data_IF_826711069105
#
_entry.id   IF_826711069105
#
_cell.length_a   1.000
_cell.length_b   1.000
_cell.length_c   1.000
_cell.angle_alpha   90.00
_cell.angle_beta   90.00
_cell.angle_gamma   90.00
#
_symmetry.space_group_name_H-M   'P 1'
#
loop_
_entity.id
_entity.type
_entity.pdbx_description
1 polymer ?
#
# COMPACT_ATOMS: atom_id res chain seq x y z
N UNK A 1 39.33 50.90 37.75
CA UNK A 1 40.07 49.98 36.57
C UNK A 1 39.23 49.57 36.21
N UNK A 2 38.50 48.50 37.90
CA UNK A 2 38.03 46.97 36.97
C UNK A 2 36.35 47.74 36.76
N UNK A 3 35.71 48.89 37.18
CA UNK A 3 34.52 49.21 37.23
C UNK A 3 34.39 49.80 35.68
N UNK A 4 34.94 50.62 35.53
CA UNK A 4 35.29 51.46 34.35
C UNK A 4 35.14 50.32 33.03
N UNK A 5 36.14 49.13 33.01
CA UNK A 5 36.18 48.03 31.97
C UNK A 5 34.68 47.11 32.24
N UNK A 6 34.08 46.93 33.24
CA UNK A 6 32.46 46.13 33.07
C UNK A 6 31.21 47.10 32.79
N UNK A 7 31.58 48.23 32.59
CA UNK A 7 30.89 49.67 32.31
C UNK A 7 30.90 49.32 30.79
N UNK A 8 32.11 49.25 30.37
CA UNK A 8 32.64 49.24 28.77
C UNK A 8 32.10 47.88 28.46
N UNK A 9 32.35 47.09 28.92
CA UNK A 9 31.81 45.49 28.63
C UNK A 9 30.44 45.35 28.64
N UNK A 10 29.22 46.09 29.72
CA UNK A 10 28.22 45.87 29.17
C UNK A 10 27.45 46.94 28.32
N UNK A 11 28.06 47.68 27.77
CA UNK A 11 27.37 48.46 26.80
C UNK A 11 27.82 48.14 25.17
N UNK A 12 29.05 47.40 25.29
CA UNK A 12 29.28 46.66 24.00
C UNK A 12 28.45 45.97 24.06
N UNK A 13 28.19 44.91 24.36
CA UNK A 13 27.10 43.72 24.95
C UNK A 13 25.23 44.57 24.54
N UNK A 14 25.16 45.37 25.18
CA UNK A 14 23.84 46.32 24.77
C UNK A 14 23.68 46.64 23.45
N UNK A 15 25.11 47.43 22.88
CA UNK A 15 25.36 47.66 21.27
C UNK A 15 25.02 46.12 20.14
N UNK A 16 25.68 45.05 20.81
CA UNK A 16 25.71 44.09 19.70
C UNK A 16 24.30 43.16 19.93
N UNK A 17 23.36 43.45 20.98
CA UNK A 17 21.99 43.27 21.18
C UNK A 17 21.11 43.89 20.35
N UNK A 18 21.05 44.86 20.25
CA UNK A 18 20.71 45.89 18.91
C UNK A 18 20.74 46.11 17.90
N UNK A 19 22.26 45.20 17.49
CA UNK A 19 22.37 45.19 15.62
C UNK A 19 21.81 43.69 15.51
N UNK A 20 21.34 42.76 16.17
CA UNK A 20 21.00 41.63 15.64
C UNK A 20 18.89 41.78 15.62
N UNK A 21 18.71 42.76 15.68
CA UNK A 21 17.21 42.96 15.56
C UNK A 21 16.71 43.45 14.19
N UNK A 22 18.09 43.53 13.15
CA UNK A 22 17.04 44.15 12.11
C UNK A 22 17.70 43.02 11.17
N UNK A 23 16.91 42.00 11.30
CA UNK A 23 16.62 41.23 10.01
C UNK A 23 15.51 41.65 9.63
N UNK A 24 15.61 42.12 8.28
CA UNK A 24 14.95 43.25 7.40
C UNK A 24 14.34 41.85 6.95
N UNK A 25 12.90 42.37 7.15
CA UNK A 25 11.83 42.25 6.19
C UNK A 25 12.02 42.69 5.17
N UNK A 26 12.26 41.93 3.60
CA UNK A 26 12.41 42.65 2.43
C UNK A 26 10.81 43.29 2.26
N UNK A 27 11.34 44.64 2.05
CA UNK A 27 10.36 45.75 1.29
C UNK A 27 8.99 45.28 0.75
N UNK A 28 7.79 45.12 0.74
CA UNK A 28 6.51 44.26 -0.36
C UNK A 28 7.36 45.49 -1.29
N UNK A 29 7.49 44.69 -2.87
CA UNK A 29 7.59 44.76 -4.46
C UNK A 29 9.33 45.56 -4.33
N UNK A 30 10.07 44.61 -3.52
CA UNK A 30 11.55 45.30 -3.65
C UNK A 30 11.75 43.44 -4.41
N UNK A 31 12.89 43.78 -5.38
CA UNK A 31 13.46 42.85 -5.89
C UNK A 31 13.62 41.23 -4.95
N UNK A 32 13.94 41.35 -3.63
CA UNK A 32 13.69 40.31 -2.88
C UNK A 32 12.32 40.05 -2.60
N UNK A 33 11.21 40.81 -2.70
CA UNK A 33 10.20 40.26 -2.64
C UNK A 33 9.22 41.39 -3.45
N UNK A 34 9.25 40.59 -4.76
CA UNK A 34 8.36 41.35 -5.84
C UNK A 34 6.98 41.32 -5.56
N UNK A 35 6.03 42.64 -5.68
CA UNK A 35 4.32 42.10 -5.77
C UNK A 35 4.16 41.71 -7.28
N UNK A 36 3.21 40.41 -6.78
CA UNK A 36 2.44 40.26 -7.98
C UNK A 36 1.29 40.56 -8.39
N UNK A 37 0.83 41.12 -9.56
CA UNK A 37 -0.46 41.79 -9.75
C UNK A 37 -1.50 40.07 -9.51
N UNK A 38 -2.59 40.47 -9.29
CA UNK A 38 -3.74 39.52 -9.31
C UNK A 38 -3.46 38.98 -10.97
N UNK A 39 -4.13 39.58 -12.06
CA UNK A 39 -4.16 39.14 -13.37
C UNK A 39 -2.86 37.88 -13.79
N UNK A 40 -1.12 38.64 -13.70
CA UNK A 40 -0.49 38.12 -13.45
C UNK A 40 -0.50 36.00 -12.63
N UNK A 41 -1.32 36.52 -11.58
CA UNK A 41 -1.56 35.16 -10.89
C UNK A 41 -3.08 34.14 -11.68
N UNK A 42 -3.43 34.63 -11.94
CA UNK A 42 -4.90 34.12 -12.49
C UNK A 42 -4.70 34.07 -14.14
N UNK A 43 -3.97 34.49 -15.30
CA UNK A 43 -3.60 33.82 -16.39
C UNK A 43 -2.55 33.42 -16.73
N UNK A 44 -1.28 33.96 -15.80
CA UNK A 44 -0.05 33.22 -15.82
C UNK A 44 0.38 32.00 -14.84
N UNK A 45 0.19 31.96 -13.47
CA UNK A 45 1.08 31.58 -12.36
C UNK A 45 -0.07 30.41 -12.44
N UNK A 46 -1.33 30.59 -12.42
CA UNK A 46 -1.75 29.41 -12.59
C UNK A 46 -1.89 28.52 -13.41
N UNK A 47 -2.02 28.67 -14.79
CA UNK A 47 -1.73 27.86 -15.90
C UNK A 47 -0.27 27.10 -15.70
N UNK A 48 0.96 27.97 -15.11
CA UNK A 48 2.12 27.34 -15.21
C UNK A 48 2.24 26.59 -13.79
N UNK A 49 1.31 26.47 -12.99
CA UNK A 49 1.39 25.21 -11.81
C UNK A 49 0.70 24.36 -12.22
N UNK A 50 -0.57 24.71 -12.94
CA UNK A 50 -1.56 23.03 -13.51
C UNK A 50 -0.54 22.59 -14.97
N UNK A 51 0.09 23.17 -15.77
CA UNK A 51 1.21 22.35 -16.19
C UNK A 51 1.75 21.32 -15.13
N UNK A 52 2.61 21.92 -14.32
CA UNK A 52 3.55 20.89 -13.34
C UNK A 52 2.97 19.98 -12.46
N UNK A 53 1.66 20.31 -12.23
CA UNK A 53 1.19 19.36 -11.41
C UNK A 53 0.63 18.34 -12.26
N UNK A 54 0.15 18.68 -13.64
CA UNK A 54 -0.14 17.36 -14.46
C UNK A 54 1.18 16.58 -15.16
N UNK A 55 2.33 17.44 -15.27
CA UNK A 55 3.45 16.86 -15.51
C UNK A 55 3.91 15.62 -14.47
N UNK A 56 3.98 16.10 -12.91
CA UNK A 56 4.43 15.08 -12.04
C UNK A 56 3.03 14.19 -11.73
N UNK A 57 1.81 14.30 -11.98
CA UNK A 57 0.90 13.19 -11.57
C UNK A 57 1.57 12.69 -12.94
N UNK A 58 1.73 12.69 -14.09
CA UNK A 58 1.77 11.69 -15.32
C UNK A 58 3.50 10.66 -14.73
N UNK A 59 4.45 12.07 -14.31
CA UNK A 59 5.76 11.10 -13.94
C UNK A 59 5.23 10.12 -12.45
N UNK A 60 4.39 10.01 -12.00
CA UNK A 60 3.83 9.10 -10.73
C UNK A 60 3.01 8.01 -11.12
N UNK A 61 2.34 8.45 -12.44
CA UNK A 61 1.41 7.32 -13.05
C UNK A 61 1.90 5.79 -13.76
N UNK A 62 2.94 7.03 -14.58
CA UNK A 62 4.48 6.19 -15.37
C UNK A 62 5.28 4.79 -14.15
N UNK A 63 5.66 5.86 -13.33
CA UNK A 63 6.36 5.43 -11.85
C UNK A 63 5.55 3.93 -11.53
N UNK A 64 3.98 4.33 -10.82
CA UNK A 64 3.38 3.49 -10.37
C UNK A 64 2.91 2.30 -11.15
N UNK A 65 2.83 2.93 -12.86
CA UNK A 65 2.47 1.55 -13.92
C UNK A 65 3.66 1.00 -14.13
N UNK A 66 5.09 1.17 -13.95
CA UNK A 66 6.22 0.81 -14.35
C UNK A 66 6.44 -0.58 -12.88
N UNK A 67 6.12 0.33 -11.49
CA UNK A 67 6.03 -1.22 -10.53
C UNK A 67 5.14 -1.55 -10.57
N UNK A 68 3.65 -1.59 -11.41
CA UNK A 68 2.71 -2.44 -11.51
C UNK A 68 3.36 -3.66 -12.41
N UNK A 69 3.78 -3.32 -13.34
CA UNK A 69 4.21 -3.96 -14.43
C UNK A 69 5.20 -5.03 -14.34
N UNK A 70 6.45 -4.30 -13.51
CA UNK A 70 7.34 -4.89 -12.72
C UNK A 70 7.12 -6.25 -11.89
N UNK A 71 5.73 -5.77 -11.24
CA UNK A 71 5.56 -6.96 -10.02
C UNK A 71 4.32 -7.95 -11.08
N UNK A 72 4.73 -8.75 -11.44
CA UNK A 72 4.10 -9.79 -12.41
C UNK A 72 2.59 -9.47 -12.18
N UNK A 73 2.23 -8.41 -12.55
CA UNK A 73 0.79 -8.03 -12.47
C UNK A 73 -0.48 -8.27 -13.29
N UNK A 74 -0.48 -9.87 -13.23
CA UNK A 74 -1.36 -10.36 -13.46
C UNK A 74 -2.34 -11.19 -12.08
N UNK A 75 -1.47 -11.10 -10.87
CA UNK A 75 -2.32 -12.06 -9.82
C UNK A 75 -3.28 -10.46 -9.00
N UNK A 76 -2.64 -9.06 -9.49
CA UNK A 76 -3.10 -7.89 -8.44
C UNK A 76 -4.74 -7.67 -8.46
N UNK A 77 -5.09 -7.63 -10.29
CA UNK A 77 -6.46 -7.23 -10.26
C UNK A 77 -7.30 -8.79 -10.01
N UNK A 78 -7.23 -9.74 -9.67
CA UNK A 78 -7.85 -11.11 -9.51
C UNK A 78 -7.77 -11.36 -7.65
N UNK A 79 -6.49 -10.69 -7.15
CA UNK A 79 -6.43 -11.16 -5.96
C UNK A 79 -7.43 -10.08 -5.18
N UNK A 80 -8.49 -9.32 -5.49
CA UNK A 80 -9.45 -8.76 -4.97
C UNK A 80 -11.22 -9.59 -5.61
N UNK A 81 -11.03 -10.19 -6.79
CA UNK A 81 -12.16 -10.89 -7.28
C UNK A 81 -11.80 -12.32 -7.25
N UNK A 82 -13.61 -13.13 -6.45
CA UNK A 82 -13.48 -14.48 -6.37
C UNK A 82 -13.52 -14.69 -7.76
N UNK A 83 -12.96 -16.03 -8.40
CA UNK A 83 -12.95 -16.39 -9.50
C UNK A 83 -12.93 -17.99 -9.23
N UNK A 84 -14.25 -18.91 -10.24
CA UNK A 84 -14.30 -19.81 -10.48
C UNK A 84 -13.10 -20.40 -10.79
N UNK A 85 -12.48 -21.58 -9.91
CA UNK A 85 -11.37 -22.73 -10.61
C UNK A 85 -12.29 -23.63 -10.54
N UNK A 86 -11.70 -24.72 -11.49
CA UNK A 86 -12.37 -26.22 -11.62
C UNK A 86 -11.06 -27.47 -11.60
N UNK A 87 -11.29 -27.90 -10.74
CA UNK A 87 -10.53 -28.89 -10.52
C UNK A 87 -10.76 -30.40 -10.85
N UNK A 88 -9.83 -30.88 -11.05
CA UNK A 88 -10.34 -31.92 -11.80
C UNK A 88 -9.71 -33.49 -10.03
N UNK A 89 -10.42 -34.78 -9.98
CA UNK A 89 -9.97 -35.86 -8.92
C UNK A 89 -8.01 -35.81 -9.17
N UNK A 90 -7.86 -35.70 -7.18
CA UNK A 90 -6.31 -35.67 -7.42
C UNK A 90 -5.49 -34.38 -7.23
N UNK A 91 -6.22 -33.01 -7.93
CA UNK A 91 -5.45 -32.21 -8.18
C UNK A 91 -5.67 -31.52 -6.78
N UNK A 92 -4.57 -30.48 -6.67
CA UNK A 92 -4.35 -29.51 -5.33
C UNK A 92 -3.96 -28.46 -5.74
N UNK A 93 -4.50 -27.46 -5.26
CA UNK A 93 -4.73 -25.82 -5.11
C UNK A 93 -4.05 -25.73 -3.98
N UNK A 94 -2.87 -25.51 -4.27
CA UNK A 94 -1.96 -24.44 -3.16
C UNK A 94 -1.89 -23.38 -3.44
N UNK A 95 -2.78 -22.39 -1.90
CA UNK A 95 -2.77 -21.17 -2.16
C UNK A 95 -1.40 -19.88 -1.24
N UNK A 96 -1.44 -19.24 -1.82
CA UNK A 96 -0.44 -18.19 -1.35
C UNK A 96 -1.45 -17.58 0.73
N UNK A 97 -0.30 -16.72 1.24
CA UNK A 97 -0.61 -16.67 2.70
C UNK A 97 -1.90 -15.33 2.16
N UNK A 98 -3.67 -15.49 2.95
CA UNK A 98 -4.59 -14.40 2.70
C UNK A 98 -5.60 -15.40 1.46
N UNK A 99 -4.78 -16.26 0.80
CA UNK A 99 -5.90 -17.06 0.09
C UNK A 99 -6.97 -17.07 0.17
N UNK A 100 -8.20 -17.33 -0.28
CA UNK A 100 -9.55 -17.83 0.38
C UNK A 100 -9.93 -18.63 -0.45
N UNK A 101 -11.25 -19.86 -0.18
CA UNK A 101 -11.51 -20.25 -0.75
C UNK A 101 -12.69 -21.17 -0.50
N UNK A 102 -13.93 -21.34 -1.16
CA UNK A 102 -15.02 -22.05 -1.15
C UNK A 102 -15.16 -23.14 -1.87
N UNK A 103 -15.65 -23.91 -1.62
CA UNK A 103 -16.31 -24.94 -2.20
C UNK A 103 -17.90 -24.99 -2.69
N UNK A 104 -17.95 -24.95 -3.95
CA UNK A 104 -19.07 -24.61 -4.63
C UNK A 104 -19.90 -25.62 -5.05
N UNK A 105 -18.98 -26.96 -5.85
CA UNK A 105 -19.61 -27.97 -6.34
C UNK A 105 -18.62 -29.52 -6.14
N UNK A 106 -18.98 -30.69 -6.05
CA UNK A 106 -18.03 -31.50 -5.68
C UNK A 106 -17.51 -31.67 -4.36
N UNK A 107 -16.48 -32.28 -3.92
CA UNK A 107 -15.80 -32.40 -2.72
C UNK A 107 -14.21 -32.64 -2.92
N UNK A 108 -13.44 -31.47 -1.81
CA UNK A 108 -12.32 -31.31 -1.18
C UNK A 108 -12.14 -31.70 0.19
N UNK A 109 -10.38 -32.01 0.08
CA UNK A 109 -10.27 -32.25 1.75
C UNK A 109 -9.28 -30.93 1.86
N UNK A 110 -9.07 -31.05 2.75
CA UNK A 110 -7.76 -29.69 3.36
C UNK A 110 -6.33 -30.39 3.32
N UNK A 111 -5.35 -29.84 2.63
CA UNK A 111 -3.98 -30.22 2.69
C UNK A 111 -3.17 -29.45 2.98
N UNK A 112 -2.42 -29.98 4.13
CA UNK A 112 -1.44 -29.11 4.97
C UNK A 112 -0.29 -29.84 5.52
N UNK A 113 0.84 -29.71 5.46
CA UNK A 113 1.74 -30.44 5.68
C UNK A 113 2.09 -30.22 7.57
N UNK A 114 1.73 -29.48 8.02
CA UNK A 114 1.71 -29.64 9.72
C UNK A 114 0.44 -29.06 10.09
N UNK A 115 -0.36 -28.81 11.33
CA UNK A 115 -1.17 -27.99 11.79
C UNK A 115 -0.57 -26.56 12.31
N UNK A 116 -1.42 -25.53 12.32
CA UNK A 116 -2.97 -25.72 11.88
C UNK A 116 -2.58 -25.55 10.30
N UNK A 117 -4.07 -26.10 10.01
CA UNK A 117 -4.55 -26.16 8.25
C UNK A 117 -4.87 -25.08 8.09
N UNK A 118 -6.65 -25.30 7.27
CA UNK A 118 -7.21 -23.66 6.97
C UNK A 118 -7.44 -23.37 8.02
N UNK A 119 -7.76 -21.87 7.73
CA UNK A 119 -9.05 -21.15 8.73
C UNK A 119 -10.39 -21.21 8.10
N UNK A 120 -11.08 -22.07 8.78
CA UNK A 120 -12.91 -21.84 8.49
C UNK A 120 -13.46 -20.52 9.30
N UNK A 121 -14.04 -19.49 8.44
CA UNK A 121 -13.92 -18.37 8.39
C UNK A 121 -15.71 -18.42 8.64
N UNK A 122 -16.10 -19.18 8.43
CA UNK A 122 -17.82 -19.23 8.84
C UNK A 122 -18.00 -19.75 10.10
N UNK A 123 -17.20 -20.39 10.13
CA UNK A 123 -17.70 -21.29 11.71
C UNK A 123 -16.60 -21.08 12.76
N UNK A 124 -15.59 -19.89 12.80
CA UNK A 124 -14.50 -19.80 13.32
C UNK A 124 -13.57 -20.86 13.95
N UNK A 125 -13.36 -21.46 13.08
CA UNK A 125 -12.84 -22.78 13.45
C UNK A 125 -11.59 -23.22 12.57
N UNK A 126 -10.60 -24.37 12.98
CA UNK A 126 -9.38 -24.80 12.20
C UNK A 126 -9.93 -26.13 11.49
N UNK A 127 -9.57 -26.07 10.08
CA UNK A 127 -9.69 -27.31 9.33
C UNK A 127 -8.49 -28.23 9.18
N UNK A 128 -8.31 -29.34 9.81
CA UNK A 128 -6.79 -29.70 9.12
C UNK A 128 -6.42 -30.54 8.36
N UNK A 129 -5.34 -31.22 8.02
CA UNK A 129 -4.90 -31.64 6.89
C UNK A 129 -5.92 -32.91 6.95
N UNK A 130 -6.44 -33.75 5.96
CA UNK A 130 -7.75 -34.35 5.45
C UNK A 130 -9.15 -34.36 5.40
N UNK A 131 -8.94 -33.24 6.64
CA UNK A 131 -10.35 -32.97 7.02
C UNK A 131 -11.33 -32.45 5.56
N UNK A 132 -12.34 -32.83 5.19
CA UNK A 132 -13.45 -32.09 4.20
C UNK A 132 -13.66 -30.87 4.29
N UNK A 133 -13.97 -30.86 3.32
CA UNK A 133 -14.49 -28.88 3.24
C UNK A 133 -15.78 -29.38 2.82
N UNK A 134 -16.54 -28.31 3.76
CA UNK A 134 -17.93 -27.93 4.15
C UNK A 134 -18.21 -27.16 3.15
N UNK A 135 -19.43 -27.54 1.91
CA UNK A 135 -19.96 -26.36 0.92
C UNK A 135 -20.11 -25.34 0.97
N UNK A 136 -20.25 -24.09 0.58
CA UNK A 136 -20.26 -22.74 0.79
C UNK A 136 -19.40 -22.20 2.28
N UNK A 137 -18.96 -22.66 2.74
CA UNK A 137 -18.13 -22.71 3.81
C UNK A 137 -16.65 -22.06 3.18
N UNK A 138 -16.44 -20.47 3.65
CA UNK A 138 -15.18 -19.84 3.34
C UNK A 138 -14.38 -20.16 4.25
N UNK A 139 -12.82 -20.61 3.44
CA UNK A 139 -11.94 -20.97 4.02
C UNK A 139 -10.68 -20.02 3.76
N UNK A 140 -9.45 -19.89 4.79
CA UNK A 140 -8.20 -18.78 4.62
C UNK A 140 -7.16 -19.46 4.93
N UNK A 141 -6.43 -19.52 3.77
CA UNK A 141 -5.05 -19.95 3.85
C UNK A 141 -3.84 -19.12 4.62
N UNK A 142 -3.84 -19.18 5.95
CA UNK A 142 -2.86 -18.21 6.62
C UNK A 142 -0.97 -18.42 6.60
N UNK A 143 -0.97 -19.95 6.66
CA UNK A 143 0.43 -19.87 6.56
C UNK A 143 0.93 -20.63 4.78
N UNK A 144 2.11 -20.50 4.69
CA UNK A 144 2.28 -20.99 3.44
C UNK A 144 2.29 -22.88 3.20
N UNK A 145 2.17 -23.37 1.90
CA UNK A 145 1.87 -24.59 1.84
C UNK A 145 0.45 -25.10 2.17
N UNK A 146 0.04 -24.52 2.54
CA UNK A 146 -1.56 -24.34 2.38
C UNK A 146 -2.46 -24.89 1.48
N UNK A 147 -3.41 -25.62 1.02
CA UNK A 147 -4.35 -26.12 0.03
C UNK A 147 -5.53 -27.16 0.30
N UNK A 148 -6.36 -27.35 -1.09
CA UNK A 148 -7.28 -28.29 -1.00
C UNK A 148 -7.01 -28.66 -2.06
N UNK A 149 -7.33 -30.50 -1.97
CA UNK A 149 -7.40 -31.33 -3.09
C UNK A 149 -8.51 -31.74 -3.32
N UNK A 150 -9.08 -31.87 -4.32
CA UNK A 150 -10.12 -32.21 -5.01
C UNK A 150 -10.19 -34.09 -5.18
N UNK A 151 -11.63 -34.02 -4.54
CA UNK A 151 -11.59 -35.66 -3.88
C UNK A 151 -12.75 -35.88 -5.05
N UNK A 152 -13.41 -34.99 -5.77
CA UNK A 152 -14.53 -35.74 -7.00
C UNK A 152 -13.80 -35.51 -8.65
N UNK A 153 -14.87 -35.91 -9.08
CA UNK A 153 -14.09 -36.15 -10.47
C UNK A 153 -14.35 -34.66 -11.38
N UNK A 154 -15.66 -33.51 -10.45
CA UNK A 154 -15.36 -32.16 -10.73
C UNK A 154 -15.64 -31.86 -9.45
N UNK A 155 -14.68 -30.71 -9.52
CA UNK A 155 -14.78 -29.87 -8.17
C UNK A 155 -14.35 -28.36 -8.91
N UNK A 156 -15.46 -27.79 -8.23
CA UNK A 156 -15.49 -25.79 -8.67
C UNK A 156 -15.16 -25.58 -7.04
N UNK A 157 -14.66 -24.22 -7.35
CA UNK A 157 -13.89 -23.75 -6.23
C UNK A 157 -14.15 -22.43 -6.27
N UNK A 158 -15.01 -21.64 -5.63
CA UNK A 158 -14.51 -19.90 -5.51
C UNK A 158 -13.09 -19.60 -4.76
N UNK A 159 -12.50 -18.80 -5.84
CA UNK A 159 -10.77 -18.67 -4.98
C UNK A 159 -10.65 -17.14 -4.89
N UNK A 160 -10.09 -16.29 -3.88
CA UNK A 160 -9.87 -15.24 -4.22
C UNK A 160 -8.11 -14.86 -3.69
N UNK A 161 -7.10 -14.79 -4.21
CA UNK A 161 -5.86 -14.30 -3.74
C UNK A 161 -4.91 -15.54 -4.88
N UNK A 162 -3.66 -15.31 -4.72
CA UNK A 162 -2.53 -16.13 -5.28
C UNK A 162 -2.84 -17.60 -5.22
N UNK A 163 -2.80 -18.08 -6.11
CA UNK A 163 -3.16 -19.68 -5.95
C UNK A 163 -2.00 -20.44 -7.00
N UNK A 164 -1.46 -21.80 -7.06
CA UNK A 164 -0.80 -22.67 -7.84
C UNK A 164 -1.87 -24.22 -7.84
N UNK A 165 -1.59 -24.53 -9.27
CA UNK A 165 -2.08 -25.66 -9.42
C UNK A 165 -1.30 -26.68 -9.39
N UNK A 166 -1.54 -28.17 -8.99
CA UNK A 166 -0.90 -29.44 -8.85
C UNK A 166 -1.42 -30.89 -9.23
#
# INVERSE_FOLDING_TARGET
MKKILTRILVLVLALSALGMTMAAAADPGSSKDPLVTLSYLEDVFFDAILEKVDERIKERDEKIAEKISGTSGEAASDAQTFTVVTLTEGQILTGDIGCEVMLRVGSAVCTAPSAPGLIDETTASTLNSGGALVQNHLYMMTIEGRGVKATAATTKLLVRGGYTIA
#
